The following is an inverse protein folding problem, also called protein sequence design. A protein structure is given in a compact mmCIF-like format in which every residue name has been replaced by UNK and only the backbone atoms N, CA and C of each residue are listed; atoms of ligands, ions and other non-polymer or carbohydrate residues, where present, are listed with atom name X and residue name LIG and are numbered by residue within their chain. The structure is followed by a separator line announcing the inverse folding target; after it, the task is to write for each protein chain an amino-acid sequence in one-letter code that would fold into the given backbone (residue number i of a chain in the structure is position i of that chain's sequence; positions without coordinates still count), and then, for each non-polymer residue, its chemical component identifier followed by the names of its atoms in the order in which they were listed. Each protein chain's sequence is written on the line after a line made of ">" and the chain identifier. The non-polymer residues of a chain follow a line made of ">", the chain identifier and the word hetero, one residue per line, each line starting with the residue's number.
data_IF_606476022927
#
_entry.id   IF_606476022927
#
_cell.length_a   1.000
_cell.length_b   1.000
_cell.length_c   1.000
_cell.angle_alpha   90.00
_cell.angle_beta   90.00
_cell.angle_gamma   90.00
#
_symmetry.space_group_name_H-M   'P 1'
#
loop_
_entity.id
_entity.type
_entity.pdbx_description
1 polymer ?
#
# COMPACT_ATOMS: atom_id res chain seq x y z
N UNK A 1 -1.81 -1.05 3.96
CA UNK A 1 -1.73 -2.57 3.29
C UNK A 1 -1.16 -3.29 4.34
N UNK A 2 -1.65 -4.74 3.86
CA UNK A 2 -0.95 -5.57 5.10
C UNK A 2 -0.92 -6.98 4.31
N UNK A 3 0.52 -7.50 4.72
CA UNK A 3 1.10 -9.08 4.52
C UNK A 3 1.26 -9.97 5.19
N UNK A 4 1.57 -11.08 4.28
CA UNK A 4 1.52 -12.32 5.30
C UNK A 4 2.67 -12.80 4.45
N UNK A 5 4.13 -13.15 5.19
CA UNK A 5 5.10 -13.35 5.04
C UNK A 5 4.86 -14.73 4.73
N UNK A 6 5.15 -15.44 3.85
CA UNK A 6 5.48 -17.03 3.35
C UNK A 6 6.68 -17.81 3.92
N UNK A 7 6.45 -18.09 3.88
CA UNK A 7 7.58 -19.28 4.66
C UNK A 7 9.17 -18.83 3.71
N UNK A 8 10.25 -18.40 3.99
CA UNK A 8 11.31 -17.96 3.71
C UNK A 8 11.53 -16.35 2.96
N UNK A 9 10.23 -15.81 3.44
CA UNK A 9 9.77 -14.27 2.63
C UNK A 9 10.78 -13.18 3.78
N UNK A 10 11.82 -12.29 2.68
CA UNK A 10 12.66 -11.30 3.18
C UNK A 10 12.06 -10.87 4.34
N UNK A 11 12.74 -9.67 4.24
CA UNK A 11 12.54 -8.41 5.35
C UNK A 11 11.54 -7.54 4.87
N UNK A 12 10.63 -7.08 5.62
CA UNK A 12 9.84 -6.03 5.85
C UNK A 12 10.98 -4.92 4.84
N UNK A 13 12.30 -4.52 5.01
CA UNK A 13 12.30 -3.69 4.59
C UNK A 13 12.92 -3.60 2.82
N UNK A 14 13.37 -5.19 2.33
CA UNK A 14 13.22 -5.72 1.01
C UNK A 14 12.42 -5.77 0.81
N UNK A 15 10.85 -6.14 1.07
CA UNK A 15 9.61 -5.54 0.49
C UNK A 15 9.22 -4.46 -0.10
N UNK A 16 9.32 -3.13 1.06
CA UNK A 16 9.16 -1.75 1.01
C UNK A 16 10.58 -1.10 0.22
N UNK A 17 11.65 -1.43 -0.03
CA UNK A 17 12.33 -1.10 -1.31
C UNK A 17 12.16 -1.73 -2.94
N UNK A 18 11.86 -3.14 -2.91
CA UNK A 18 11.04 -3.69 -4.06
C UNK A 18 9.85 -2.80 -4.25
N UNK A 19 9.22 -2.74 -3.85
CA UNK A 19 7.68 -1.83 -4.09
C UNK A 19 8.15 0.10 -4.35
N UNK A 20 8.88 0.28 -3.52
CA UNK A 20 9.20 1.67 -3.23
C UNK A 20 10.40 2.44 -4.22
N UNK A 21 10.99 1.90 -4.38
CA UNK A 21 12.22 2.18 -6.00
C UNK A 21 11.59 2.16 -7.26
N UNK A 22 11.15 0.61 -7.95
CA UNK A 22 10.42 0.77 -9.51
C UNK A 22 9.38 2.11 -9.16
N UNK A 23 8.46 2.11 -8.29
CA UNK A 23 7.59 3.52 -8.46
C UNK A 23 8.13 4.57 -8.54
N UNK A 24 9.35 5.07 -7.74
CA UNK A 24 9.79 6.62 -7.48
C UNK A 24 10.43 6.59 -8.46
N UNK A 25 11.35 5.81 -9.63
CA UNK A 25 11.99 5.70 -10.94
C UNK A 25 11.12 5.83 -12.31
N UNK A 26 9.64 5.23 -12.20
CA UNK A 26 8.69 5.55 -12.95
C UNK A 26 8.45 6.51 -12.73
N UNK A 27 7.46 7.57 -11.44
CA UNK A 27 7.04 8.81 -11.77
C UNK A 27 8.36 9.66 -12.16
N UNK A 28 9.65 9.49 -11.58
CA UNK A 28 10.59 10.68 -12.34
C UNK A 28 10.87 10.65 -13.50
N UNK A 29 10.64 9.67 -14.37
CA UNK A 29 10.67 9.39 -15.83
C UNK A 29 9.43 9.96 -16.60
N UNK A 30 7.82 10.09 -15.87
CA UNK A 30 6.73 10.67 -15.69
C UNK A 30 6.70 12.33 -15.81
N UNK A 31 7.76 12.55 -14.69
CA UNK A 31 8.04 14.32 -14.84
C UNK A 31 9.16 14.75 -15.18
N UNK A 32 9.83 13.96 -15.92
CA UNK A 32 10.73 14.16 -17.08
C UNK A 32 10.56 14.39 -18.07
N UNK A 33 9.27 13.65 -18.41
CA UNK A 33 8.78 13.50 -20.14
C UNK A 33 7.94 14.39 -20.20
N UNK A 34 7.19 15.09 -18.77
CA UNK A 34 6.34 15.52 -18.79
C UNK A 34 6.92 17.21 -19.05
N UNK A 35 7.68 17.49 -18.67
CA UNK A 35 8.72 18.49 -18.19
C UNK A 35 8.10 19.51 -16.93
N UNK A 36 7.63 18.75 -15.93
CA UNK A 36 7.23 18.59 -14.47
C UNK A 36 8.25 20.12 -13.61
N UNK A 37 7.69 20.75 -13.24
CA UNK A 37 8.38 21.04 -12.40
C UNK A 37 8.37 20.86 -10.80
N UNK A 38 7.63 19.65 -10.49
CA UNK A 38 7.64 18.49 -9.71
C UNK A 38 9.13 18.13 -9.62
N UNK A 39 9.44 17.77 -10.68
CA UNK A 39 11.09 16.91 -10.42
C UNK A 39 11.87 17.68 -9.87
N UNK A 40 11.89 19.37 -9.76
CA UNK A 40 12.76 20.08 -9.37
C UNK A 40 12.19 20.28 -7.75
N UNK A 41 10.99 20.25 -7.13
CA UNK A 41 10.57 20.21 -6.47
C UNK A 41 11.10 18.77 -5.29
N UNK A 42 10.79 18.16 -5.99
CA UNK A 42 11.12 16.26 -5.41
C UNK A 42 12.34 15.98 -5.33
N UNK A 43 13.60 17.42 -6.11
CA UNK A 43 15.29 16.98 -6.25
C UNK A 43 15.59 17.32 -4.87
N UNK A 44 16.22 16.58 -3.93
CA UNK A 44 16.77 17.25 -2.60
C UNK A 44 18.17 17.39 -2.96
N UNK A 45 18.91 18.24 -2.11
CA UNK A 45 20.64 17.75 -1.65
C UNK A 45 20.89 17.40 -0.68
N UNK A 46 21.10 16.00 -0.67
CA UNK A 46 21.34 15.00 0.10
C UNK A 46 22.73 15.87 1.06
N UNK A 47 24.32 16.23 0.18
CA UNK A 47 25.20 16.76 0.22
C UNK A 47 25.80 17.08 -0.50
N UNK A 48 26.68 18.24 0.14
CA UNK A 48 27.42 19.08 -1.39
C UNK A 48 27.99 17.99 -2.25
N UNK A 49 27.09 18.56 -3.91
CA UNK A 49 27.22 17.69 -4.73
C UNK A 49 26.47 17.19 -5.39
N UNK A 50 25.56 17.02 -4.30
CA UNK A 50 25.00 15.46 -4.46
C UNK A 50 22.99 15.55 -4.42
N UNK A 51 22.45 15.88 -5.25
CA UNK A 51 20.71 15.90 -5.66
C UNK A 51 20.48 14.38 -5.74
N UNK A 52 19.32 14.49 -5.21
CA UNK A 52 18.74 13.34 -5.28
C UNK A 52 17.65 13.12 -5.24
N UNK A 53 16.27 13.01 -6.25
CA UNK A 53 14.80 12.25 -6.55
C UNK A 53 14.31 11.67 -5.01
N UNK A 54 13.29 12.17 -4.77
CA UNK A 54 12.98 11.31 -4.11
C UNK A 54 10.89 12.24 -3.64
N UNK A 55 10.72 10.36 -4.33
CA UNK A 55 8.98 11.09 -4.28
C UNK A 55 8.38 10.38 -2.83
N UNK A 56 9.26 9.72 -2.14
CA UNK A 56 8.69 9.01 -0.81
C UNK A 56 9.26 9.78 0.26
N UNK A 57 7.93 10.26 1.47
CA UNK A 57 8.53 10.22 2.67
C UNK A 57 9.73 9.69 3.64
N UNK A 58 10.28 10.72 3.93
CA UNK A 58 11.85 10.90 4.67
C UNK A 58 11.21 9.89 5.96
N UNK A 59 12.38 8.37 6.27
CA UNK A 59 12.24 7.64 7.54
C UNK A 59 11.48 5.94 6.59
N UNK A 60 12.04 4.93 7.82
CA UNK A 60 11.71 3.58 7.52
C UNK A 60 10.27 3.40 6.89
N UNK A 61 9.40 4.61 7.49
CA UNK A 61 7.74 3.95 6.95
C UNK A 61 6.88 4.20 8.25
N UNK A 62 5.84 3.41 8.49
CA UNK A 62 5.02 2.64 9.30
C UNK A 62 4.81 1.50 8.85
N UNK A 63 5.52 0.35 10.02
CA UNK A 63 4.95 -0.83 9.51
C UNK A 63 5.01 -1.67 10.89
N UNK A 64 3.61 -2.50 11.42
CA UNK A 64 3.91 -3.45 12.45
C UNK A 64 3.74 -4.90 12.45
N UNK A 65 3.98 -5.17 12.94
CA UNK A 65 3.99 -6.88 12.98
C UNK A 65 2.46 -7.21 13.76
N UNK A 66 1.82 -8.08 13.27
CA UNK A 66 0.31 -7.94 14.06
C UNK A 66 0.37 -9.60 14.16
N UNK A 67 -0.06 -10.36 15.36
CA UNK A 67 0.18 -11.95 15.60
C UNK A 67 -1.14 -12.08 15.96
N UNK A 68 -2.25 -11.36 16.85
CA UNK A 68 -3.28 -11.88 17.22
C UNK A 68 -4.28 -11.39 16.59
N UNK A 69 -5.26 -12.54 16.40
CA UNK A 69 -6.28 -12.50 15.21
C UNK A 69 -7.06 -11.49 15.52
N UNK A 70 -7.83 -11.04 16.33
CA UNK A 70 -8.32 -9.99 16.66
C UNK A 70 -7.54 -8.22 16.41
N UNK A 71 -6.75 -8.15 16.41
CA UNK A 71 -5.69 -6.98 16.10
C UNK A 71 -5.16 -7.39 14.93
N UNK A 72 -5.68 -8.15 13.86
CA UNK A 72 -5.56 -8.31 12.66
C UNK A 72 -6.66 -7.75 11.97
N UNK A 73 -7.54 -8.48 12.13
CA UNK A 73 -9.32 -8.42 12.19
C UNK A 73 -9.71 -6.90 11.84
N UNK A 74 -9.06 -6.32 13.30
CA UNK A 74 -9.52 -4.45 13.54
C UNK A 74 -8.34 -3.93 12.53
N UNK A 75 -7.06 -4.38 12.44
CA UNK A 75 -6.31 -4.23 11.34
C UNK A 75 -7.17 -3.80 9.90
N UNK A 76 -7.45 -4.79 9.17
CA UNK A 76 -7.94 -5.05 8.16
C UNK A 76 -9.12 -3.71 8.01
N UNK A 77 -10.54 -4.10 9.12
CA UNK A 77 -11.68 -3.43 9.34
C UNK A 77 -11.29 -1.35 9.41
N UNK A 78 -9.67 -1.23 9.85
CA UNK A 78 -9.16 -0.01 9.71
C UNK A 78 -9.11 0.41 8.56
N UNK A 79 -8.09 -0.49 7.48
CA UNK A 79 -7.62 0.05 5.98
C UNK A 79 -8.97 0.30 5.42
N UNK A 80 -10.15 -1.19 5.50
CA UNK A 80 -11.10 -0.45 4.46
C UNK A 80 -11.99 0.85 4.51
N UNK A 81 -12.56 1.09 6.22
CA UNK A 81 -12.81 2.44 6.55
C UNK A 81 -12.02 3.63 5.74
N UNK A 82 -10.28 3.27 6.58
CA UNK A 82 -9.82 5.07 6.02
C UNK A 82 -10.12 5.74 5.05
N UNK A 83 -10.57 5.23 3.80
CA UNK A 83 -11.36 6.57 3.12
C UNK A 83 -12.42 6.63 3.62
N UNK A 84 -13.23 6.44 4.63
CA UNK A 84 -14.54 7.14 4.68
C UNK A 84 -13.95 7.95 6.11
N UNK A 85 -13.37 7.59 6.67
CA UNK A 85 -12.63 8.04 7.86
C UNK A 85 -12.11 9.52 7.56
N UNK A 86 -11.57 9.42 6.17
CA UNK A 86 -11.13 10.86 5.67
C UNK A 86 -11.58 11.43 4.88
N UNK A 87 -13.13 10.78 4.85
CA UNK A 87 -14.07 11.74 4.04
C UNK A 87 -14.27 11.58 2.22
N UNK A 88 -12.99 10.88 1.89
CA UNK A 88 -12.87 10.66 0.65
C UNK A 88 -14.25 9.92 -0.24
N UNK A 89 -14.83 8.99 0.11
CA UNK A 89 -15.79 8.38 0.04
C UNK A 89 -17.04 8.21 1.20
N UNK A 90 -18.36 7.57 1.18
CA UNK A 90 -19.64 7.43 1.55
C UNK A 90 -19.17 6.24 2.34
N UNK A 91 -18.95 5.29 1.57
CA UNK A 91 -18.71 4.08 2.01
C UNK A 91 -17.50 3.56 1.78
N UNK A 92 -17.02 2.10 2.44
CA UNK A 92 -15.97 1.50 1.79
C UNK A 92 -15.73 0.92 0.51
N UNK A 93 -16.91 0.27 0.65
CA UNK A 93 -17.08 -0.25 -0.81
C UNK A 93 -16.91 0.83 -2.39
N UNK A 94 -17.28 1.37 -2.57
CA UNK A 94 -17.22 2.85 -3.21
C UNK A 94 -15.24 2.99 -3.23
N UNK A 95 -14.25 2.66 -2.67
CA UNK A 95 -13.25 3.44 -3.04
C UNK A 95 -12.62 1.82 -3.69
N UNK A 96 -12.70 2.56 -5.08
CA UNK A 96 -12.00 1.62 -6.38
C UNK A 96 -10.26 1.13 -5.59
N UNK A 97 -9.62 1.74 -5.05
CA UNK A 97 -8.26 1.21 -4.48
C UNK A 97 -8.30 0.55 -3.29
N UNK A 98 -9.10 0.26 -2.31
CA UNK A 98 -9.05 -1.41 -1.49
C UNK A 98 -9.68 -2.44 -2.07
N UNK A 99 -9.92 -3.30 -1.24
CA UNK A 99 -9.90 -4.65 -1.39
C UNK A 99 -11.76 -4.60 -0.56
N UNK A 100 -11.88 -3.56 0.18
CA UNK A 100 -12.75 -3.91 0.63
C UNK A 100 -14.84 -4.12 0.11
N UNK A 101 -14.79 -4.06 -1.37
CA UNK A 101 -15.52 -3.91 -2.20
C UNK A 101 -15.42 -6.08 -2.42
N UNK A 102 -14.46 -6.51 -2.35
CA UNK A 102 -14.41 -8.32 -2.54
C UNK A 102 -14.55 -8.58 -1.58
N UNK A 103 -14.59 -8.09 -0.35
CA UNK A 103 -15.08 -8.57 1.13
C UNK A 103 -15.85 -8.09 1.33
N UNK A 104 -16.81 -7.36 1.49
CA UNK A 104 -18.11 -6.75 2.05
C UNK A 104 -19.20 -6.79 1.24
N UNK A 105 -19.62 -6.96 -0.31
CA UNK A 105 -20.17 -7.44 -1.08
C UNK A 105 -20.68 -8.65 -1.49
N UNK A 106 -22.14 -9.13 -1.66
CA UNK A 106 -22.43 -10.42 -2.01
C UNK A 106 -22.94 -10.15 -3.45
N UNK A 107 -22.49 -10.69 -4.44
CA UNK A 107 -21.84 -10.82 -4.43
C UNK A 107 -20.17 -10.14 -4.44
N UNK A 108 -19.00 -10.99 -4.05
CA UNK A 108 -18.07 -10.46 -4.02
C UNK A 108 -17.95 -9.62 -5.76
N UNK A 109 -17.10 -8.53 -5.31
CA UNK A 109 -17.08 -7.46 -6.23
C UNK A 109 -15.90 -7.01 -6.41
N UNK A 110 -15.42 -6.42 -7.62
CA UNK A 110 -14.16 -5.92 -7.90
C UNK A 110 -14.50 -4.66 -9.27
N UNK A 111 -13.76 -3.69 -9.40
CA UNK A 111 -13.83 -2.94 -10.28
C UNK A 111 -13.07 -3.26 -11.54
N UNK A 112 -13.73 -3.15 -12.99
CA UNK A 112 -13.27 -3.71 -13.88
C UNK A 112 -11.60 -2.80 -14.27
N UNK A 113 -10.72 -3.31 -14.68
CA UNK A 113 -9.60 -3.02 -15.13
C UNK A 113 -8.54 -3.16 -13.79
N UNK A 114 -8.94 -3.47 -12.82
CA UNK A 114 -7.70 -3.26 -11.67
C UNK A 114 -7.48 -5.37 -11.71
N UNK A 115 -6.19 -5.09 -11.18
CA UNK A 115 -5.60 -6.54 -10.93
C UNK A 115 -6.45 -7.61 -9.61
N UNK A 116 -6.68 -8.80 -10.05
CA UNK A 116 -7.81 -9.71 -9.04
C UNK A 116 -7.16 -9.81 -7.35
N UNK A 117 -8.09 -9.60 -7.18
CA UNK A 117 -8.28 -9.84 -5.63
C UNK A 117 -8.07 -11.23 -5.36
N UNK A 118 -6.63 -11.78 -5.22
CA UNK A 118 -6.91 -13.41 -4.19
C UNK A 118 -7.66 -13.35 -2.58
N UNK A 119 -8.30 -14.56 -2.72
CA UNK A 119 -8.63 -14.66 -0.72
C UNK A 119 -7.40 -14.82 -0.34
N UNK A 120 -7.94 -14.04 1.36
CA UNK A 120 -6.72 -15.02 2.35
C UNK A 120 -6.94 -16.20 2.33
N UNK A 121 -5.93 -17.06 2.70
CA UNK A 121 -6.06 -18.38 2.77
C UNK A 121 -6.74 -18.85 3.91
N UNK A 122 -7.34 -19.57 3.46
CA UNK A 122 -8.57 -20.54 4.64
C UNK A 122 -7.67 -20.92 5.98
N UNK A 123 -6.52 -21.04 5.80
CA UNK A 123 -5.38 -21.51 7.53
C UNK A 123 -5.75 -20.07 8.25
N UNK A 124 -5.89 -19.23 8.13
CA UNK A 124 -5.98 -17.41 8.11
C UNK A 124 -7.13 -17.53 9.14
N UNK A 125 -8.36 -18.36 8.44
CA UNK A 125 -9.35 -18.15 9.22
C UNK A 125 -9.53 -19.42 10.56
N UNK A 126 -9.26 -20.58 9.81
CA UNK A 126 -8.93 -21.23 11.06
C UNK A 126 -8.53 -21.53 12.14
N UNK A 127 -7.32 -20.68 12.24
CA UNK A 127 -6.71 -21.07 13.71
C UNK A 127 -7.92 -20.34 14.96
N UNK A 128 -7.87 -21.11 15.59
CA UNK A 128 -8.72 -20.72 17.12
C UNK A 128 -7.19 -20.45 17.76
N UNK A 129 -7.49 -19.71 19.11
CA UNK A 129 -6.72 -19.09 19.88
C UNK A 129 -5.18 -20.35 20.26
#
# INVERSE_FOLDING_TARGET
>A
MMIYPLAGADTIDAVLKAIKRPFSYWIKQLLIESGSRLLERLTIRQRTGVLTFRYWQEGPGYDRNLTRRSTILAGIDYLHDNPVRRGLVERAVDWKWSTARFYMCDPPGQYTGLSTVHRLLAKFLSGGD
#
